data_IF_482684606528
#
_entry.id   IF_482684606528
#
_cell.length_a   1.000
_cell.length_b   1.000
_cell.length_c   1.000
_cell.angle_alpha   90.00
_cell.angle_beta   90.00
_cell.angle_gamma   90.00
#
_symmetry.space_group_name_H-M   'P 1'
#
loop_
_entity.id
_entity.type
_entity.pdbx_description
1 polymer ?
#
# COMPACT_ATOMS: atom_id res chain seq x y z
N UNK A 1 -21.95 22.50 7.58
CA UNK A 1 -22.05 22.34 8.73
C UNK A 1 -20.88 21.63 9.27
N UNK A 2 -19.67 22.17 9.16
CA UNK A 2 -18.79 21.27 9.61
C UNK A 2 -18.69 19.83 10.19
N UNK A 3 -18.32 18.47 9.46
CA UNK A 3 -18.28 17.59 10.14
C UNK A 3 -16.71 16.82 10.18
N UNK A 4 -16.46 16.44 11.39
CA UNK A 4 -15.18 15.93 12.06
C UNK A 4 -14.88 14.75 11.82
N UNK A 5 -13.90 13.90 11.49
CA UNK A 5 -13.40 12.92 11.37
C UNK A 5 -12.45 12.26 12.55
N UNK A 6 -12.25 11.16 13.12
CA UNK A 6 -11.50 10.97 14.62
C UNK A 6 -11.13 10.02 13.62
N UNK A 7 -9.16 10.13 13.52
CA UNK A 7 -8.49 9.50 12.80
C UNK A 7 -7.30 8.72 13.67
N UNK A 8 -6.89 7.80 13.99
CA UNK A 8 -6.04 6.91 14.88
C UNK A 8 -4.95 6.51 14.18
N UNK A 9 -3.45 7.25 14.56
CA UNK A 9 -2.71 6.38 13.83
C UNK A 9 -1.69 5.82 14.50
N UNK A 10 -1.82 4.76 15.43
CA UNK A 10 -1.45 4.02 15.98
C UNK A 10 -0.30 4.10 17.44
N UNK A 11 -0.18 5.52 17.79
CA UNK A 11 0.85 6.21 18.21
C UNK A 11 -0.10 6.74 19.37
N UNK A 12 1.26 6.39 20.30
CA UNK A 12 1.28 6.38 21.59
C UNK A 12 1.99 7.90 22.03
N UNK A 13 0.98 8.14 23.62
CA UNK A 13 1.46 9.16 24.39
C UNK A 13 3.29 8.57 25.07
N UNK A 14 4.17 9.74 25.05
CA UNK A 14 4.94 9.23 26.16
C UNK A 14 4.72 9.00 27.31
N UNK A 15 5.13 7.50 27.68
CA UNK A 15 4.84 6.55 28.92
C UNK A 15 4.03 5.80 28.95
N UNK A 16 2.84 5.82 28.24
CA UNK A 16 1.95 4.64 27.90
C UNK A 16 2.77 3.66 27.53
N UNK A 17 2.28 2.66 28.35
CA UNK A 17 2.03 1.16 28.06
C UNK A 17 0.87 0.73 27.00
N UNK A 18 2.23 -0.09 25.73
CA UNK A 18 1.14 -0.61 25.01
C UNK A 18 0.16 -1.45 24.74
N UNK A 19 0.39 -2.41 25.94
CA UNK A 19 -1.22 -3.38 26.42
C UNK A 19 -1.77 -2.54 27.32
N UNK A 20 -1.93 -1.51 27.80
CA UNK A 20 -2.63 -0.45 28.79
C UNK A 20 -3.62 0.24 27.69
N UNK A 21 -3.16 0.63 26.88
CA UNK A 21 -4.08 1.63 25.94
C UNK A 21 -4.49 0.70 24.81
N UNK A 22 -3.77 -0.57 24.42
CA UNK A 22 -4.41 -1.75 24.01
C UNK A 22 -6.14 -1.95 24.56
N UNK A 23 -5.84 -2.26 26.10
CA UNK A 23 -7.31 -2.83 26.67
C UNK A 23 -8.19 -1.67 27.13
N UNK A 24 -7.81 -0.26 27.13
CA UNK A 24 -8.22 0.71 26.93
C UNK A 24 -9.06 1.49 26.10
N UNK A 25 -8.45 1.37 25.14
CA UNK A 25 -9.12 1.27 23.63
C UNK A 25 -10.18 0.57 23.44
N UNK A 26 -9.68 -1.24 23.51
CA UNK A 26 -10.87 -2.25 23.21
C UNK A 26 -11.81 -1.29 23.64
N UNK A 27 -11.95 -1.08 25.08
CA UNK A 27 -13.29 -0.86 26.19
C UNK A 27 -13.87 0.55 25.73
N UNK A 28 -13.43 1.25 25.15
CA UNK A 28 -13.99 2.51 24.69
C UNK A 28 -15.12 2.36 23.10
N UNK A 29 -14.45 1.73 22.41
CA UNK A 29 -14.97 1.66 20.73
C UNK A 29 -15.27 -0.41 20.80
N UNK A 30 -15.30 -0.81 21.87
CA UNK A 30 -15.71 -2.26 21.92
C UNK A 30 -15.16 -2.87 20.32
N UNK A 31 -13.74 -2.76 20.15
CA UNK A 31 -13.40 -2.98 19.49
C UNK A 31 -12.54 -4.68 19.37
N UNK A 32 -12.74 -5.79 18.86
CA UNK A 32 -12.25 -6.94 18.64
C UNK A 32 -10.81 -6.89 18.75
N UNK A 33 -9.52 -7.91 19.13
CA UNK A 33 -8.38 -8.05 19.18
C UNK A 33 -7.93 -7.71 17.68
N UNK A 34 -9.20 -7.81 16.58
CA UNK A 34 -8.52 -8.10 14.86
C UNK A 34 -8.33 -6.73 14.82
N UNK A 35 -9.54 -5.81 15.08
CA UNK A 35 -9.69 -4.64 14.80
C UNK A 35 -8.70 -3.35 15.48
N UNK A 36 -8.53 -3.61 16.49
CA UNK A 36 -7.28 -3.12 17.55
C UNK A 36 -5.39 -3.50 16.80
N UNK A 37 -5.67 -4.88 16.33
CA UNK A 37 -4.48 -4.97 15.70
C UNK A 37 -4.22 -4.75 14.42
N UNK A 38 -4.95 -3.88 13.46
CA UNK A 38 -5.37 -3.26 12.34
C UNK A 38 -5.18 -1.62 12.88
N UNK A 39 -6.12 -1.14 13.90
CA UNK A 39 -5.42 0.39 14.45
C UNK A 39 -3.75 0.26 14.79
N UNK A 40 -3.40 -0.81 15.57
CA UNK A 40 -1.93 -0.70 16.00
C UNK A 40 -1.18 -1.02 14.92
N UNK A 41 -1.28 -1.21 13.15
CA UNK A 41 -0.54 -1.42 12.26
C UNK A 41 0.50 -0.28 11.47
N UNK A 42 0.16 0.71 12.26
CA UNK A 42 0.52 2.05 11.78
C UNK A 42 0.14 2.73 10.59
N UNK A 43 -0.64 2.15 10.57
CA UNK A 43 -1.40 3.15 9.53
C UNK A 43 -2.79 3.88 10.13
N UNK A 44 -3.19 5.25 9.65
CA UNK A 44 -4.15 5.84 9.51
C UNK A 44 -5.34 5.23 9.58
N UNK A 45 -6.30 4.76 10.23
CA UNK A 45 -7.30 4.54 10.32
C UNK A 45 -8.26 5.18 11.43
N UNK A 46 -9.66 5.73 10.46
CA UNK A 46 -10.67 6.14 11.03
C UNK A 46 -11.63 5.51 12.02
N UNK A 47 -12.15 6.25 12.83
CA UNK A 47 -12.53 4.86 14.36
C UNK A 47 -13.81 5.62 14.17
N UNK A 48 -14.40 7.11 13.63
CA UNK A 48 -15.84 7.64 13.79
C UNK A 48 -15.52 9.02 12.94
N UNK A 49 -16.31 8.52 11.45
CA UNK A 49 -16.51 9.68 10.83
C UNK A 49 -17.59 10.61 11.40
N UNK A 50 -18.08 12.13 10.65
CA UNK A 50 -19.60 12.33 11.25
C UNK A 50 -19.92 13.25 12.19
N UNK A 51 -18.93 13.07 13.11
CA UNK A 51 -19.00 14.05 14.46
C UNK A 51 -18.99 15.52 14.46
N UNK A 52 -20.13 16.06 15.18
CA UNK A 52 -20.02 17.62 15.50
C UNK A 52 -18.91 17.50 16.30
N UNK A 53 -18.44 19.41 15.94
CA UNK A 53 -17.29 19.98 16.93
C UNK A 53 -17.42 19.03 18.09
N UNK A 54 -18.23 19.19 19.18
CA UNK A 54 -18.00 18.67 20.51
C UNK A 54 -18.39 17.27 21.08
N UNK A 55 -18.52 16.72 20.27
CA UNK A 55 -18.45 15.11 19.90
C UNK A 55 -17.13 14.86 19.68
N UNK A 56 -16.41 15.20 18.75
CA UNK A 56 -15.09 15.35 18.54
C UNK A 56 -13.83 15.76 18.73
N UNK A 57 -13.76 16.76 20.38
CA UNK A 57 -13.55 17.12 21.10
C UNK A 57 -13.66 16.28 22.48
N UNK A 58 -14.43 15.68 22.65
CA UNK A 58 -14.85 14.64 23.60
C UNK A 58 -14.58 13.49 23.31
N UNK A 59 -14.46 12.92 22.43
CA UNK A 59 -13.69 11.94 21.67
C UNK A 59 -12.25 11.90 21.87
N UNK A 60 -11.77 12.70 21.51
CA UNK A 60 -9.72 13.33 21.64
C UNK A 60 -9.52 13.17 22.99
N UNK A 61 -10.41 13.95 23.92
CA UNK A 61 -9.90 14.06 25.41
C UNK A 61 -10.07 12.59 25.56
N UNK A 62 -11.10 11.70 25.54
CA UNK A 62 -11.04 10.33 25.89
C UNK A 62 -10.46 9.87 25.76
N UNK A 63 -9.42 9.41 24.66
CA UNK A 63 -8.77 8.95 23.79
C UNK A 63 -7.21 9.29 24.04
N UNK A 64 -6.80 10.77 24.07
CA UNK A 64 -5.79 11.32 24.41
C UNK A 64 -5.53 10.74 26.53
N UNK A 65 -6.55 10.78 26.86
CA UNK A 65 -6.50 10.42 28.44
C UNK A 65 -6.55 8.15 28.90
N UNK A 66 -6.86 7.89 26.99
CA UNK A 66 -6.60 6.73 27.40
C UNK A 66 -4.88 5.89 27.08
N UNK A 67 -4.15 7.71 26.60
CA UNK A 67 -2.68 7.15 26.13
C UNK A 67 -2.67 7.07 24.93
N UNK A 68 -3.71 7.41 23.82
CA UNK A 68 -3.37 7.36 22.27
C UNK A 68 -3.59 8.55 21.72
N UNK A 69 -2.63 9.03 20.88
CA UNK A 69 -2.32 10.29 20.12
C UNK A 69 -3.41 9.80 19.00
N UNK A 70 -4.34 10.97 18.83
CA UNK A 70 -5.47 11.07 18.09
C UNK A 70 -5.39 12.43 16.97
N UNK A 71 -5.57 12.44 15.99
CA UNK A 71 -5.66 13.33 14.82
C UNK A 71 -7.19 13.55 14.64
N UNK A 72 -7.52 14.59 14.84
CA UNK A 72 -9.15 15.46 14.29
C UNK A 72 -9.01 16.36 13.09
N UNK A 73 -9.30 15.25 11.59
CA UNK A 73 -9.40 16.23 10.60
C UNK A 73 -10.64 16.74 10.37
N UNK A 74 -10.38 18.06 10.68
CA UNK A 74 -12.12 18.52 10.28
C UNK A 74 -12.27 18.43 8.31
N UNK A 75 -13.37 17.85 8.12
CA UNK A 75 -13.41 17.44 6.64
C UNK A 75 -13.97 18.89 6.41
N UNK A 76 -13.26 19.96 5.88
CA UNK A 76 -13.59 21.30 5.18
C UNK A 76 -13.82 20.23 3.63
N UNK A 77 -15.09 20.83 3.62
CA UNK A 77 -15.40 20.79 1.94
C UNK A 77 -14.94 21.68 1.08
N UNK A 78 -13.41 21.49 0.73
CA UNK A 78 -13.10 22.30 -0.52
C UNK A 78 -13.36 21.18 -1.97
N UNK A 79 -14.33 21.71 -1.81
CA UNK A 79 -14.87 21.52 -3.27
C UNK A 79 -13.81 22.40 -4.71
N UNK A 80 -13.02 21.97 -5.09
CA UNK A 80 -12.00 22.56 -5.94
C UNK A 80 -13.08 21.95 -7.15
N UNK A 81 -13.85 23.13 -7.69
CA UNK A 81 -14.49 23.21 -8.75
C UNK A 81 -13.50 23.35 -9.91
N UNK A 82 -13.21 22.49 -10.35
CA UNK A 82 -11.71 22.35 -11.18
C UNK A 82 -12.96 23.10 -12.69
N UNK A 83 -12.64 24.40 -13.17
CA UNK A 83 -13.26 25.17 -13.95
C UNK A 83 -13.29 24.38 -15.16
N UNK A 84 -14.01 23.88 -15.71
CA UNK A 84 -14.90 23.28 -17.00
C UNK A 84 -14.04 24.47 -18.39
N UNK A 85 -13.15 23.63 -18.93
CA UNK A 85 -12.51 24.53 -19.99
C UNK A 85 -12.74 23.38 -21.51
N UNK A 86 -13.74 24.06 -22.38
CA UNK A 86 -14.33 23.70 -23.46
C UNK A 86 -12.89 22.28 -25.04
N UNK A 87 -13.89 21.46 -25.08
CA UNK A 87 -13.11 20.81 -26.04
C UNK A 87 -12.94 21.65 -27.54
N UNK A 88 -11.74 21.33 -28.00
CA UNK A 88 -11.17 21.56 -29.17
C UNK A 88 -11.94 20.28 -30.16
N UNK A 89 -12.40 20.93 -31.56
CA UNK A 89 -13.05 19.66 -32.68
C UNK A 89 -11.50 20.47 -33.35
N UNK A 90 -11.27 18.56 -33.94
CA UNK A 90 -10.78 18.49 -35.25
C UNK A 90 -11.68 17.69 -36.13
N UNK A 91 -12.34 18.24 -37.14
CA UNK A 91 -12.35 17.60 -38.09
C UNK A 91 -12.09 15.92 -39.05
N UNK A 92 -12.87 15.46 -39.64
CA UNK A 92 -12.76 14.35 -41.19
C UNK A 92 -12.22 13.43 -41.23
N UNK A 93 -13.01 12.06 -41.53
CA UNK A 93 -12.75 11.27 -42.17
C UNK A 93 -11.69 10.58 -43.38
N UNK A 94 -11.38 9.23 -43.45
CA UNK A 94 -12.87 8.25 -43.34
C UNK A 94 -12.39 6.81 -43.03
N UNK A 95 -13.43 5.70 -42.69
CA UNK A 95 -13.04 4.08 -42.36
C UNK A 95 -12.58 3.75 -43.53
N UNK A 96 -11.45 2.75 -43.61
CA UNK A 96 -11.85 1.52 -44.00
C UNK A 96 -11.61 0.19 -43.13
N UNK A 97 -12.13 -0.54 -42.84
CA UNK A 97 -11.76 -2.26 -42.93
C UNK A 97 -11.68 -2.81 -41.76
N UNK A 98 -12.56 -3.62 -41.33
CA UNK A 98 -12.44 -4.29 -40.21
C UNK A 98 -12.12 -5.67 -40.30
N UNK A 99 -11.00 -5.83 -39.61
CA UNK A 99 -10.79 -7.34 -39.30
C UNK A 99 -11.03 -7.73 -37.88
N UNK A 100 -11.99 -8.50 -37.50
CA UNK A 100 -11.83 -9.51 -36.80
C UNK A 100 -11.50 -8.75 -35.26
N UNK A 101 -12.85 -8.50 -34.45
CA UNK A 101 -12.46 -8.02 -32.81
C UNK A 101 -12.32 -8.71 -31.58
N UNK A 102 -11.07 -8.91 -31.47
CA UNK A 102 -10.45 -8.73 -30.11
C UNK A 102 -11.48 -8.41 -29.45
N UNK A 103 -12.00 -8.77 -28.56
CA UNK A 103 -12.67 -7.97 -27.06
C UNK A 103 -11.52 -6.19 -27.07
N UNK A 104 -11.89 -5.40 -27.42
CA UNK A 104 -11.68 -4.06 -26.75
C UNK A 104 -12.11 -4.49 -25.90
N UNK A 105 -10.92 -4.16 -24.50
CA UNK A 105 -10.88 -3.74 -23.60
C UNK A 105 -11.41 -2.32 -23.55
N UNK A 106 -12.51 -2.39 -23.61
CA UNK A 106 -12.97 0.02 -23.65
C UNK A 106 -13.25 -0.32 -22.13
N UNK A 107 -12.98 1.43 -22.49
CA UNK A 107 -13.40 1.65 -20.72
C UNK A 107 -14.72 1.14 -20.20
N UNK A 108 -15.12 0.63 -18.79
CA UNK A 108 -15.56 -0.17 -18.67
C UNK A 108 -16.97 1.05 -18.65
N UNK A 109 -18.35 0.23 -18.65
CA UNK A 109 -19.42 1.44 -18.65
C UNK A 109 -19.69 1.63 -17.36
N UNK A 110 -20.87 2.33 -17.62
CA UNK A 110 -21.71 2.65 -15.97
C UNK A 110 -22.58 1.22 -15.22
N UNK A 111 -21.69 0.98 -13.90
CA UNK A 111 -22.42 0.00 -13.29
C UNK A 111 -24.02 0.65 -13.08
N UNK A 112 -24.79 -0.85 -13.43
CA UNK A 112 -26.43 -0.35 -13.11
C UNK A 112 -26.81 -1.28 -12.21
N UNK A 113 -26.58 -1.22 -10.78
CA UNK A 113 -27.73 -2.10 -9.68
C UNK A 113 -28.96 -2.36 -9.53
N UNK A 114 -29.41 -3.50 -10.49
CA UNK A 114 -30.31 -3.71 -9.80
C UNK A 114 -30.81 -4.16 -8.67
N UNK A 115 -31.74 -3.62 -7.67
CA UNK A 115 -31.71 -4.46 -6.22
C UNK A 115 -32.40 -5.57 -5.83
N UNK A 116 -31.85 -6.22 -5.00
CA UNK A 116 -32.33 -8.07 -5.14
C UNK A 116 -33.04 -7.74 -3.54
N UNK A 117 -32.44 -7.21 -2.77
CA UNK A 117 -32.83 -7.10 -1.29
C UNK A 117 -32.50 -5.64 -0.93
N UNK A 118 -33.16 -4.99 0.66
CA UNK A 118 -32.99 -3.67 1.13
C UNK A 118 -31.64 -3.87 1.20
N UNK A 119 -30.71 -4.72 1.87
CA UNK A 119 -28.82 -4.33 1.68
C UNK A 119 -28.73 -3.80 0.03
N UNK A 120 -28.85 -4.35 -0.87
CA UNK A 120 -28.56 -4.02 -2.53
C UNK A 120 -29.22 -2.43 -2.77
N UNK A 121 -30.11 -1.99 -2.17
CA UNK A 121 -31.02 -0.82 -2.60
C UNK A 121 -30.19 0.68 -2.32
N UNK A 122 -29.44 0.08 -1.37
CA UNK A 122 -28.38 1.37 -0.57
C UNK A 122 -27.35 1.94 -1.58
N UNK A 123 -27.01 0.94 -2.94
CA UNK A 123 -26.15 0.83 -3.63
C UNK A 123 -26.82 1.07 -5.24
N UNK A 124 -27.89 1.30 -4.92
CA UNK A 124 -28.34 1.81 -6.44
C UNK A 124 -28.11 3.24 -7.31
N UNK A 125 -27.25 4.16 -5.64
CA UNK A 125 -26.83 5.38 -6.61
C UNK A 125 -25.40 5.34 -6.47
N UNK A 126 -24.69 4.30 -6.43
CA UNK A 126 -23.53 4.42 -6.64
C UNK A 126 -22.95 4.76 -8.14
N UNK A 127 -22.28 5.23 -8.25
CA UNK A 127 -21.58 5.66 -9.79
C UNK A 127 -20.23 4.95 -9.76
N UNK A 128 -19.89 4.01 -10.26
CA UNK A 128 -18.96 3.15 -10.89
C UNK A 128 -19.45 2.74 -11.52
N UNK A 129 -17.79 2.17 -12.50
CA UNK A 129 -17.46 1.46 -13.87
C UNK A 129 -17.54 0.41 -13.53
N UNK A 130 -18.29 -0.54 -14.80
CA UNK A 130 -18.77 -1.88 -14.67
C UNK A 130 -17.60 -2.97 -15.49
N UNK A 131 -16.92 -3.01 -14.70
CA UNK A 131 -15.94 -3.57 -14.87
C UNK A 131 -16.14 -5.36 -15.39
N UNK A 132 -17.95 -5.77 -15.21
CA UNK A 132 -18.34 -6.89 -15.62
C UNK A 132 -17.84 -7.85 -14.89
N UNK A 133 -18.06 -9.50 -15.56
CA UNK A 133 -17.72 -10.55 -14.99
C UNK A 133 -17.07 -11.30 -15.81
N UNK A 134 -15.49 -11.60 -15.50
CA UNK A 134 -14.71 -12.14 -16.83
C UNK A 134 -15.13 -13.90 -16.84
N UNK A 135 -15.11 -14.39 -17.69
CA UNK A 135 -15.52 -16.08 -17.87
C UNK A 135 -14.37 -16.83 -16.81
N UNK A 136 -14.48 -18.13 -16.48
CA UNK A 136 -13.40 -19.31 -15.59
C UNK A 136 -12.07 -18.80 -16.60
N UNK A 137 -11.53 -18.78 -15.80
CA UNK A 137 -9.93 -19.05 -16.32
C UNK A 137 -9.41 -17.55 -17.68
N UNK A 138 -10.06 -16.73 -17.62
CA UNK A 138 -9.99 -15.47 -17.91
C UNK A 138 -8.72 -14.91 -16.79
N UNK A 139 -7.05 -14.22 -17.63
CA UNK A 139 -6.75 -13.57 -16.99
C UNK A 139 -7.01 -12.05 -16.60
N UNK A 140 -7.00 -11.96 -15.42
CA UNK A 140 -7.44 -10.36 -14.68
C UNK A 140 -6.09 -9.69 -14.21
N UNK A 141 -4.92 -10.03 -14.45
CA UNK A 141 -3.53 -9.02 -14.36
C UNK A 141 -3.87 -8.36 -15.77
N UNK A 142 -3.43 -7.18 -15.19
CA UNK A 142 -2.99 -5.60 -16.21
C UNK A 142 -1.78 -6.28 -17.05
N UNK A 143 -1.80 -5.84 -18.04
CA UNK A 143 -0.39 -6.44 -18.94
C UNK A 143 0.97 -5.61 -18.44
N UNK A 144 1.98 -6.64 -18.22
CA UNK A 144 2.89 -5.97 -17.09
C UNK A 144 3.57 -5.09 -18.70
N UNK A 145 3.91 -3.89 -18.53
CA UNK A 145 4.45 -3.06 -19.45
C UNK A 145 5.94 -3.46 -19.67
N UNK A 146 6.27 -3.55 -21.36
CA UNK A 146 7.09 -4.12 -21.48
C UNK A 146 8.83 -3.10 -21.23
N UNK A 147 9.44 -3.98 -20.16
CA UNK A 147 10.61 -2.91 -19.74
C UNK A 147 11.35 -2.77 -20.71
N UNK A 148 11.91 -1.35 -21.08
CA UNK A 148 12.99 -1.11 -21.87
C UNK A 148 14.20 -1.67 -21.29
N UNK A 149 15.42 -2.44 -21.98
CA UNK A 149 16.49 -2.76 -20.96
C UNK A 149 17.03 -1.63 -20.89
N UNK A 150 18.11 -1.25 -19.57
CA UNK A 150 19.07 0.15 -19.68
C UNK A 150 19.71 0.16 -20.91
N UNK A 151 19.92 0.80 -21.30
CA UNK A 151 21.24 0.85 -22.10
C UNK A 151 23.07 0.86 -21.66
N UNK A 152 23.02 -0.44 -20.91
CA UNK A 152 24.24 -0.92 -19.88
C UNK A 152 25.63 -1.56 -20.53
N UNK A 153 26.65 -0.64 -21.07
CA UNK A 153 27.69 -0.75 -21.76
C UNK A 153 28.90 -1.69 -21.17
N UNK A 154 28.48 -2.81 -21.13
CA UNK A 154 29.51 -4.20 -20.18
C UNK A 154 30.63 -4.41 -21.06
N UNK A 155 31.12 -3.59 -22.05
CA UNK A 155 32.44 -4.10 -22.72
C UNK A 155 33.61 -4.26 -21.77
N UNK A 156 33.53 -3.30 -20.84
CA UNK A 156 34.81 -3.81 -20.30
C UNK A 156 34.81 -4.60 -18.42
N UNK A 157 33.85 -5.59 -18.73
CA UNK A 157 33.32 -6.25 -18.01
C UNK A 157 33.71 -8.07 -18.73
N UNK A 158 34.49 -8.64 -18.44
CA UNK A 158 35.37 -9.90 -18.45
C UNK A 158 34.28 -10.93 -17.84
N UNK A 159 33.36 -11.75 -18.08
CA UNK A 159 33.14 -13.13 -17.26
C UNK A 159 34.57 -14.64 -17.02
N UNK A 160 35.08 -14.91 -15.96
CA UNK A 160 35.70 -15.61 -16.36
C UNK A 160 35.28 -17.18 -16.22
N UNK A 161 35.40 -18.19 -16.77
CA UNK A 161 35.22 -19.40 -16.93
C UNK A 161 34.35 -19.92 -16.01
N UNK A 162 32.98 -20.94 -16.19
CA UNK A 162 32.98 -21.63 -15.35
C UNK A 162 33.56 -22.06 -14.52
N UNK A 163 33.73 -22.20 -12.81
CA UNK A 163 34.56 -22.67 -12.02
C UNK A 163 35.95 -22.00 -12.18
N UNK A 164 36.21 -20.95 -12.60
CA UNK A 164 36.61 -19.70 -11.96
C UNK A 164 36.40 -19.59 -10.54
N UNK A 165 37.39 -19.48 -9.41
CA UNK A 165 37.40 -19.14 -8.39
C UNK A 165 37.41 -17.68 -8.29
N UNK A 166 35.78 -17.02 -8.24
CA UNK A 166 35.75 -15.56 -7.36
C UNK A 166 35.97 -15.61 -6.17
N UNK A 167 37.60 -15.54 -5.64
CA UNK A 167 37.30 -14.58 -3.88
C UNK A 167 38.09 -16.21 -3.11
N UNK A 168 39.35 -15.17 -3.42
CA UNK A 168 40.33 -15.42 -2.51
C UNK A 168 41.78 -15.12 -2.88
N UNK A 169 41.90 -13.67 -2.37
CA UNK A 169 43.32 -13.61 -2.24
C UNK A 169 44.52 -14.47 -1.92
N UNK A 170 45.56 -14.75 -2.60
CA UNK A 170 46.64 -15.98 -2.87
C UNK A 170 47.35 -15.74 -1.71
N UNK A 171 46.64 -16.69 -0.38
CA UNK A 171 47.39 -17.04 0.48
C UNK A 171 49.06 -16.75 0.95
N UNK A 172 49.41 -15.90 1.04
CA UNK A 172 50.96 -15.90 0.99
C UNK A 172 51.85 -17.22 1.91
N UNK A 173 52.85 -17.66 1.16
CA UNK A 173 53.18 -19.11 1.47
C UNK A 173 53.92 -19.20 2.91
N UNK A 174 53.13 -20.01 3.54
CA UNK A 174 53.46 -20.17 4.94
C UNK A 174 54.93 -20.02 5.30
N UNK A 175 55.65 -19.70 6.34
CA UNK A 175 56.93 -18.73 6.56
C UNK A 175 57.58 -20.05 6.62
N UNK A 176 59.04 -20.22 6.80
CA UNK A 176 59.94 -20.89 8.05
C UNK A 176 59.33 -21.49 8.71
N UNK A 177 59.91 -22.69 9.15
CA UNK A 177 59.12 -23.25 10.34
C UNK A 177 60.13 -22.67 11.36
N UNK A 178 59.36 -22.67 12.32
CA UNK A 178 60.48 -21.65 13.86
C UNK A 178 61.78 -22.92 14.11
N UNK A 179 62.95 -22.62 14.79
CA UNK A 179 64.03 -23.57 15.21
C UNK A 179 63.71 -24.21 16.64
N UNK A 180 63.31 -25.31 16.32
CA UNK A 180 63.15 -26.35 17.87
C UNK A 180 64.36 -26.80 17.62
N UNK A 181 65.39 -26.64 17.44
CA UNK A 181 66.75 -27.40 17.79
C UNK A 181 66.80 -26.99 19.32
N UNK A 182 66.63 -26.88 20.36
CA UNK A 182 66.66 -26.72 21.75
C UNK A 182 65.19 -27.41 22.01
N UNK A 183 64.65 -28.43 20.96
CA UNK A 183 63.21 -28.83 22.04
C UNK A 183 63.46 -30.46 22.23
N UNK A 184 63.74 -30.81 23.39
CA UNK A 184 63.46 -32.48 23.58
C UNK A 184 62.91 -32.93 24.37
N UNK A 185 62.52 -34.25 23.67
CA UNK A 185 61.00 -35.15 24.54
C UNK A 185 62.06 -35.76 25.66
N UNK A 186 61.68 -35.43 26.60
CA UNK A 186 62.66 -36.44 27.90
C UNK A 186 61.19 -37.83 27.51
N UNK A 187 61.72 -39.39 27.48
CA UNK A 187 61.00 -40.14 27.81
C UNK A 187 60.65 -40.44 29.46
#
# INVERSE_FOLDING_TARGET
>A
MARYEIAFSAQLMPGAQLESVKANLAKLFQADAQRLALLFSGRRIVIKSNLDEAAAEKYRSTLERAGALVEVCALAEEIEEIELAPPPEPLAAPAPTQPAAAPAQGAPGRLKVVPRDEYMAAFVGVDAPDFGIAPLGDDLQDDKPDVDAPPLDLSQFSLAPVGSDMGEAKKAPAGPPPDISHIKLQE
#
